data_IF_652768283082
#
_entry.id   IF_652768283082
#
_cell.length_a   1.000
_cell.length_b   1.000
_cell.length_c   1.000
_cell.angle_alpha   90.00
_cell.angle_beta   90.00
_cell.angle_gamma   90.00
#
_symmetry.space_group_name_H-M   'P 1'
#
loop_
_entity.id
_entity.type
_entity.pdbx_description
1 polymer ?
#
# COMPACT_ATOMS: atom_id res chain seq x y z
N UNK A 1 -28.84 -30.00 -13.35
CA UNK A 1 -28.94 -28.74 -13.52
C UNK A 1 -28.84 -27.25 -12.95
N UNK A 2 -28.03 -27.32 -12.19
CA UNK A 2 -28.19 -25.60 -11.73
C UNK A 2 -27.27 -25.01 -12.50
N UNK A 3 -27.63 -24.32 -13.91
CA UNK A 3 -27.12 -23.47 -13.85
C UNK A 3 -27.52 -22.05 -13.41
N UNK A 4 -26.40 -22.29 -12.26
CA UNK A 4 -26.24 -20.69 -11.12
C UNK A 4 -25.70 -19.54 -12.06
N UNK A 5 -26.55 -18.56 -12.41
CA UNK A 5 -26.41 -17.30 -13.05
C UNK A 5 -25.02 -16.13 -12.29
N UNK A 6 -23.78 -16.69 -12.83
CA UNK A 6 -22.92 -15.97 -12.16
C UNK A 6 -23.46 -14.71 -12.95
N UNK A 7 -23.48 -13.42 -12.09
CA UNK A 7 -23.89 -12.07 -12.89
C UNK A 7 -21.98 -11.73 -13.08
N UNK A 8 -21.64 -11.42 -14.08
CA UNK A 8 -20.42 -11.02 -14.17
C UNK A 8 -20.47 -9.02 -13.87
N UNK A 9 -20.26 -9.16 -12.90
CA UNK A 9 -20.03 -8.09 -12.63
C UNK A 9 -18.77 -7.11 -13.69
N UNK A 10 -18.35 -6.26 -14.59
CA UNK A 10 -17.80 -5.18 -14.64
C UNK A 10 -16.46 -4.82 -13.73
N UNK A 11 -16.66 -5.36 -12.62
CA UNK A 11 -15.50 -5.06 -11.72
C UNK A 11 -13.97 -5.12 -11.70
N UNK A 12 -13.50 -4.40 -12.39
CA UNK A 12 -11.93 -4.81 -12.73
C UNK A 12 -11.30 -4.57 -11.76
N UNK A 13 -10.69 -6.12 -11.16
CA UNK A 13 -9.76 -5.69 -10.07
C UNK A 13 -8.62 -4.80 -10.40
N UNK A 14 -7.96 -4.70 -9.18
CA UNK A 14 -6.95 -3.42 -9.62
C UNK A 14 -5.94 -3.94 -9.45
N UNK A 15 -4.54 -3.29 -10.22
CA UNK A 15 -3.01 -4.10 -10.03
C UNK A 15 -2.93 -3.00 -9.36
N UNK A 16 -1.96 -4.14 -7.95
CA UNK A 16 -0.88 -3.58 -6.85
C UNK A 16 0.85 -4.39 -7.22
N UNK A 17 1.68 -3.28 -6.91
CA UNK A 17 2.57 -4.33 -6.98
C UNK A 17 3.51 -4.58 -5.35
N UNK A 18 4.23 -5.14 -5.32
CA UNK A 18 4.74 -5.65 -4.23
C UNK A 18 6.47 -5.78 -4.42
N UNK A 19 7.44 -5.68 -3.64
CA UNK A 19 8.90 -5.94 -3.75
C UNK A 19 9.04 -7.01 -2.74
N UNK A 20 9.48 -8.24 -2.59
CA UNK A 20 10.05 -8.78 -1.33
C UNK A 20 11.31 -9.43 -1.71
N UNK A 21 12.02 -9.63 -0.71
CA UNK A 21 13.23 -10.84 -1.35
C UNK A 21 13.30 -12.28 -1.17
N UNK A 22 12.27 -12.71 -0.88
CA UNK A 22 11.59 -14.29 -1.15
C UNK A 22 11.75 -14.75 -2.56
N UNK A 23 11.62 -15.61 -3.32
CA UNK A 23 11.69 -16.33 -4.48
C UNK A 23 10.37 -16.07 -5.08
N UNK A 24 9.94 -16.24 -6.52
CA UNK A 24 8.79 -16.73 -6.62
C UNK A 24 8.23 -17.96 -6.93
N UNK A 25 9.34 -18.52 -6.33
CA UNK A 25 9.34 -20.00 -6.42
C UNK A 25 8.35 -20.67 -5.17
N UNK A 26 8.66 -19.56 -3.67
CA UNK A 26 8.01 -19.38 -2.59
C UNK A 26 6.71 -19.11 -2.99
N UNK A 27 7.17 -17.95 -3.37
CA UNK A 27 5.63 -16.74 -3.23
C UNK A 27 4.30 -17.30 -3.57
N UNK A 28 4.60 -18.03 -5.23
CA UNK A 28 3.60 -18.38 -6.05
C UNK A 28 3.01 -19.48 -5.28
N UNK A 29 3.29 -20.49 -4.29
CA UNK A 29 2.71 -21.09 -3.63
C UNK A 29 2.49 -21.22 -2.30
N UNK A 30 2.92 -19.93 -1.12
CA UNK A 30 2.47 -18.98 -0.23
C UNK A 30 0.99 -18.23 -0.08
N UNK A 31 1.95 -17.45 -1.44
CA UNK A 31 1.22 -16.05 -1.46
C UNK A 31 1.90 -14.81 -0.18
N UNK A 32 1.08 -13.87 0.37
CA UNK A 32 1.63 -12.85 1.71
C UNK A 32 0.88 -13.10 2.27
N UNK A 33 1.18 -13.20 3.52
CA UNK A 33 0.42 -13.56 4.91
C UNK A 33 1.25 -12.53 5.90
N UNK A 34 0.64 -11.55 7.02
CA UNK A 34 0.99 -10.81 7.63
C UNK A 34 2.12 -11.77 9.15
N UNK A 35 3.11 -11.28 9.64
CA UNK A 35 3.60 -11.84 10.77
C UNK A 35 2.92 -11.93 11.69
N UNK A 36 1.70 -11.08 12.11
CA UNK A 36 0.98 -11.47 13.48
C UNK A 36 -0.40 -10.70 12.81
N UNK A 37 -1.40 -12.09 13.27
CA UNK A 37 -2.56 -12.17 12.89
C UNK A 37 -3.46 -11.32 13.95
N UNK A 38 -4.25 -10.70 13.24
CA UNK A 38 -5.54 -9.76 13.99
C UNK A 38 -6.40 -10.42 13.02
N UNK A 39 -7.62 -9.90 14.05
CA UNK A 39 -9.50 -10.41 13.33
C UNK A 39 -9.39 -9.79 13.38
N UNK A 40 -11.07 -9.39 13.10
CA UNK A 40 -11.93 -8.66 12.47
C UNK A 40 -11.61 -7.01 12.33
N UNK A 41 -10.55 -6.70 12.47
CA UNK A 41 -10.12 -4.97 12.80
C UNK A 41 -8.57 -4.78 12.53
N UNK A 42 -8.23 -5.89 11.56
CA UNK A 42 -6.57 -5.87 11.76
C UNK A 42 -5.92 -4.68 11.16
N UNK A 43 -6.99 -4.25 9.96
CA UNK A 43 -6.39 -2.62 9.59
C UNK A 43 -6.36 -1.41 10.59
N UNK A 44 -7.29 -1.20 11.51
CA UNK A 44 -7.41 -0.52 12.54
C UNK A 44 -5.44 -0.89 13.41
N UNK A 45 -4.88 -1.99 13.40
CA UNK A 45 -3.76 -2.05 14.01
C UNK A 45 -2.80 -1.97 13.37
N UNK A 46 -2.81 -2.24 11.76
CA UNK A 46 -1.78 -2.27 10.42
C UNK A 46 -1.87 -0.47 10.50
N UNK A 47 -2.47 0.33 11.02
CA UNK A 47 -2.31 1.72 11.16
C UNK A 47 -2.24 2.04 12.46
N UNK A 48 -2.29 1.46 13.59
CA UNK A 48 -2.21 2.05 14.81
C UNK A 48 -0.76 1.81 15.48
N UNK A 49 -0.12 1.01 15.08
CA UNK A 49 1.16 0.92 15.82
C UNK A 49 1.92 2.28 16.52
N UNK A 50 1.95 4.05 16.55
CA UNK A 50 2.91 4.80 16.26
C UNK A 50 1.99 6.18 17.03
N UNK A 51 0.46 6.20 16.67
CA UNK A 51 0.07 7.83 16.46
C UNK A 51 -1.46 8.26 17.41
N UNK A 52 -1.55 8.25 18.68
CA UNK A 52 -2.22 8.75 19.18
C UNK A 52 -1.74 9.49 20.33
N UNK A 53 -1.66 10.73 20.52
CA UNK A 53 -1.47 11.38 21.10
C UNK A 53 0.14 12.32 21.68
N UNK A 54 0.40 13.62 21.25
CA UNK A 54 0.52 14.63 22.11
C UNK A 54 -0.43 15.48 22.54
N UNK A 55 0.06 16.09 24.01
CA UNK A 55 -1.40 17.22 24.39
C UNK A 55 -2.32 18.27 24.12
N UNK A 56 -2.23 18.26 22.48
CA UNK A 56 -3.02 18.54 21.64
C UNK A 56 -4.02 17.64 21.42
N UNK A 57 -4.30 16.58 21.24
CA UNK A 57 -4.68 15.56 21.57
C UNK A 57 -4.76 15.60 19.29
N UNK A 58 -3.99 15.24 18.64
CA UNK A 58 -3.27 15.35 17.47
C UNK A 58 -2.00 14.72 17.34
N UNK A 59 -2.36 13.81 16.39
CA UNK A 59 -0.51 13.30 16.09
C UNK A 59 -0.41 14.07 14.71
N UNK A 60 0.88 15.05 14.66
CA UNK A 60 1.23 15.41 13.95
C UNK A 60 1.99 14.76 12.83
N UNK A 61 2.54 13.16 13.36
CA UNK A 61 2.89 12.53 12.29
C UNK A 61 1.64 11.55 10.99
N UNK A 62 2.08 11.89 9.87
CA UNK A 62 0.82 10.92 8.97
C UNK A 62 1.57 9.50 9.43
N UNK A 63 0.14 8.26 9.92
CA UNK A 63 0.37 7.22 10.05
C UNK A 63 0.98 6.25 9.18
N UNK A 64 1.83 5.14 9.48
CA UNK A 64 2.53 4.39 8.89
C UNK A 64 1.82 2.81 8.91
N UNK A 65 2.24 2.36 7.80
CA UNK A 65 1.58 0.64 7.98
C UNK A 65 2.56 0.26 9.09
N UNK A 66 2.29 -0.79 10.14
CA UNK A 66 2.72 -1.26 10.89
C UNK A 66 2.81 -2.98 9.67
N UNK A 67 3.65 -3.37 9.27
CA UNK A 67 4.03 -4.27 7.98
C UNK A 67 3.98 -6.15 8.85
N UNK A 68 4.25 -5.91 9.64
CA UNK A 68 3.98 -6.97 10.60
C UNK A 68 2.39 -7.45 10.53
N UNK A 69 1.74 -6.14 10.59
CA UNK A 69 0.12 -6.24 10.66
C UNK A 69 -0.55 -6.48 9.61
N UNK A 70 0.02 -5.98 8.59
CA UNK A 70 -0.38 -6.25 7.14
C UNK A 70 0.69 -6.46 6.28
N UNK A 71 0.19 -6.71 4.79
CA UNK A 71 1.06 -6.34 3.86
C UNK A 71 0.87 -4.83 3.03
N UNK A 72 2.10 -4.42 2.87
CA UNK A 72 1.87 -3.00 2.27
C UNK A 72 2.33 -3.72 0.92
N UNK A 73 1.29 -2.66 0.04
CA UNK A 73 1.40 -3.07 -1.03
C UNK A 73 1.62 -1.25 -2.12
N UNK A 74 1.66 -1.24 -3.39
CA UNK A 74 1.78 -0.52 -3.99
C UNK A 74 0.78 -0.24 -5.56
N UNK A 75 0.00 0.76 -5.78
CA UNK A 75 -0.68 1.30 -7.06
C UNK A 75 0.32 1.75 -8.23
N UNK A 76 1.34 1.98 -7.95
CA UNK A 76 2.48 2.64 -9.35
C UNK A 76 3.78 1.21 -9.12
N UNK A 77 4.01 1.12 -10.24
CA UNK A 77 5.11 0.09 -10.23
C UNK A 77 6.54 0.90 -10.04
N UNK A 78 7.24 2.10 -10.71
CA UNK A 78 7.79 3.32 -10.09
C UNK A 78 8.06 3.25 -8.20
N UNK A 79 6.91 2.76 -7.50
CA UNK A 79 6.96 2.61 -5.96
C UNK A 79 6.91 1.63 -5.66
N UNK A 80 7.37 0.20 -5.80
CA UNK A 80 7.08 -0.80 -5.47
C UNK A 80 8.42 -1.39 -5.25
N UNK A 81 9.57 -1.09 -6.00
CA UNK A 81 11.12 -1.12 -5.10
C UNK A 81 11.25 -0.54 -4.23
N UNK A 82 10.56 0.36 -3.50
CA UNK A 82 11.00 1.33 -2.05
C UNK A 82 10.67 0.32 -1.01
N UNK A 83 10.38 -0.90 -1.28
CA UNK A 83 9.64 -1.85 0.04
C UNK A 83 10.10 -3.48 -0.28
N UNK A 84 11.09 -4.07 0.13
CA UNK A 84 11.89 -3.65 1.72
C UNK A 84 12.58 -2.18 1.35
N UNK A 85 13.03 -1.98 2.52
CA UNK A 85 14.42 -0.67 2.33
C UNK A 85 15.65 -1.18 2.70
N UNK A 86 16.01 -2.69 1.74
CA UNK A 86 17.07 -2.89 1.69
C UNK A 86 18.04 -2.76 0.55
N UNK A 87 19.54 -3.13 0.64
CA UNK A 87 19.99 -2.63 -0.24
C UNK A 87 20.42 -4.22 -1.35
N UNK A 88 19.45 -5.20 -1.07
CA UNK A 88 19.55 -6.62 -1.34
C UNK A 88 18.35 -6.49 -2.83
N UNK A 89 19.30 -7.67 -3.87
CA UNK A 89 18.34 -7.88 -4.56
C UNK A 89 16.64 -8.65 -4.57
N UNK A 90 16.11 -8.25 -5.41
CA UNK A 90 14.32 -8.69 -5.15
C UNK A 90 13.43 -8.37 -6.22
N UNK A 91 12.02 -9.19 -5.54
CA UNK A 91 11.54 -9.10 -6.87
C UNK A 91 10.26 -8.51 -6.98
N UNK A 92 9.68 -7.83 -8.08
CA UNK A 92 8.90 -6.92 -7.42
C UNK A 92 7.59 -7.85 -8.24
N UNK A 93 6.61 -8.05 -7.53
CA UNK A 93 5.21 -8.79 -7.76
C UNK A 93 4.40 -7.92 -8.37
N UNK A 94 3.69 -8.60 -9.30
CA UNK A 94 2.63 -7.90 -9.93
C UNK A 94 1.43 -8.61 -9.21
N UNK A 95 -0.09 -8.04 -8.95
CA UNK A 95 -1.03 -8.49 -8.14
C UNK A 95 -2.16 -7.90 -8.23
N UNK A 96 -3.17 -9.09 -8.62
CA UNK A 96 -4.87 -8.37 -8.50
C UNK A 96 -5.59 -8.54 -7.65
N UNK A 97 -6.05 -7.45 -7.35
CA UNK A 97 -6.76 -7.31 -5.74
C UNK A 97 -8.24 -6.89 -6.70
N UNK A 98 -9.37 -7.03 -5.05
CA UNK A 98 -10.47 -5.85 -5.18
C UNK A 98 -10.02 -4.35 -5.15
N UNK A 99 -10.61 -3.27 -5.75
CA UNK A 99 -10.87 -2.15 -5.35
C UNK A 99 -10.78 -1.67 -3.96
N UNK A 100 -9.63 -0.78 -3.25
CA UNK A 100 -9.18 -0.20 -2.10
C UNK A 100 -10.87 0.20 -1.47
N UNK A 101 -11.05 0.35 -0.48
CA UNK A 101 -11.90 0.84 0.67
C UNK A 101 -11.46 1.89 1.40
N UNK A 102 -11.84 3.16 1.19
CA UNK A 102 -11.78 4.40 1.54
C UNK A 102 -12.01 4.36 3.49
N UNK A 103 -10.77 5.62 3.97
CA UNK A 103 -11.23 5.22 5.30
C UNK A 103 -11.14 6.90 5.39
N UNK A 104 -12.40 6.80 6.21
CA UNK A 104 -13.08 8.42 6.31
C UNK A 104 -12.02 8.48 7.79
N UNK A 105 -11.98 9.70 7.96
CA UNK A 105 -10.91 10.30 8.87
C UNK A 105 -11.99 11.96 9.39
N UNK A 106 -12.67 11.49 10.44
CA UNK A 106 -13.27 12.80 10.55
C UNK A 106 -12.34 13.73 11.20
N UNK A 107 -13.04 15.10 10.31
CA UNK A 107 -12.79 16.72 10.81
C UNK A 107 -12.42 16.95 12.49
N UNK A 108 -11.08 17.78 12.84
CA UNK A 108 -10.77 18.05 14.26
C UNK A 108 -12.24 18.41 14.91
N UNK A 109 -13.54 18.57 14.40
CA UNK A 109 -14.72 18.96 15.49
C UNK A 109 -15.24 18.24 15.57
N UNK A 110 -14.76 17.01 16.09
CA UNK A 110 -15.92 15.89 16.40
C UNK A 110 -15.61 15.03 17.80
N UNK A 111 -16.35 14.79 18.48
CA UNK A 111 -16.05 13.86 19.77
C UNK A 111 -15.71 12.31 19.74
N UNK A 112 -15.37 12.24 18.73
CA UNK A 112 -15.58 10.56 18.38
C UNK A 112 -14.21 10.76 16.77
N UNK A 113 -12.96 9.96 17.66
CA UNK A 113 -11.77 10.72 16.62
C UNK A 113 -11.69 9.35 15.65
N UNK A 114 -12.46 8.03 16.11
CA UNK A 114 -12.20 6.63 15.57
C UNK A 114 -12.26 6.66 13.66
N UNK A 115 -11.00 6.51 12.86
CA UNK A 115 -11.31 6.19 11.81
C UNK A 115 -12.31 5.17 11.25
N UNK A 116 -13.10 5.76 10.12
CA UNK A 116 -14.18 4.57 9.82
C UNK A 116 -14.11 3.80 8.26
N UNK A 117 -14.01 2.23 8.50
CA UNK A 117 -14.22 2.22 6.43
C UNK A 117 -15.64 2.78 6.19
N UNK A 118 -15.42 3.29 4.86
CA UNK A 118 -16.16 3.95 3.75
C UNK A 118 -16.83 2.33 3.08
N UNK A 119 -17.46 1.87 3.16
CA UNK A 119 -18.27 0.77 2.53
C UNK A 119 -19.35 0.91 2.02
N UNK A 120 -19.06 0.15 0.73
CA UNK A 120 -20.07 -0.01 -0.46
C UNK A 120 -20.64 -1.00 -0.99
N UNK A 121 -21.68 -0.93 -1.84
CA UNK A 121 -22.09 -2.62 -2.35
C UNK A 121 -21.40 -3.47 -3.03
N UNK A 122 -20.04 -2.66 -3.50
CA UNK A 122 -18.74 -3.28 -4.29
C UNK A 122 -17.78 -3.92 -3.07
N UNK A 123 -17.73 -3.66 -1.53
CA UNK A 123 -17.05 -3.83 -0.88
C UNK A 123 -17.11 -5.26 -0.16
N UNK A 124 -15.75 -5.63 -0.21
CA UNK A 124 -15.60 -7.16 0.28
C UNK A 124 -16.27 -7.61 1.70
N UNK A 125 -16.97 -8.51 2.21
CA UNK A 125 -17.45 -8.76 3.18
C UNK A 125 -16.93 -9.19 4.55
N UNK A 126 -16.24 -10.14 3.49
CA UNK A 126 -14.76 -10.95 5.03
C UNK A 126 -13.32 -9.42 5.19
N UNK A 127 -13.37 -9.71 6.25
CA UNK A 127 -12.41 -8.38 6.53
C UNK A 127 -11.01 -8.56 5.84
N UNK A 128 -10.56 -9.91 5.57
CA UNK A 128 -9.33 -10.48 5.10
C UNK A 128 -9.28 -10.39 3.34
N UNK A 129 -10.15 -10.02 2.75
CA UNK A 129 -10.36 -9.33 1.45
C UNK A 129 -10.21 -7.82 1.21
N UNK A 130 -10.56 -7.24 2.18
CA UNK A 130 -10.14 -6.01 2.19
C UNK A 130 -9.07 -5.34 1.64
N UNK A 131 -9.12 -4.43 0.95
CA UNK A 131 -7.24 -3.54 0.88
C UNK A 131 -7.80 -2.09 1.17
N UNK A 132 -7.18 -1.53 1.82
CA UNK A 132 -7.02 -0.25 2.29
C UNK A 132 -6.18 1.03 1.49
N UNK A 133 -7.30 1.59 1.17
CA UNK A 133 -6.30 3.20 0.64
C UNK A 133 -5.97 3.78 1.73
N UNK A 134 -4.47 3.60 2.46
CA UNK A 134 -3.75 3.72 3.04
C UNK A 134 -3.11 5.60 2.82
N UNK A 135 -3.45 5.79 1.36
CA UNK A 135 -2.72 7.06 0.66
C UNK A 135 -3.48 7.84 0.99
N UNK A 136 -4.93 7.33 0.33
CA UNK A 136 -5.90 8.97 0.82
C UNK A 136 -6.12 8.89 2.19
N UNK A 137 -6.24 8.55 2.76
CA UNK A 137 -6.38 8.65 4.44
C UNK A 137 -4.99 9.18 4.86
N UNK A 138 -3.72 9.28 4.28
CA UNK A 138 -2.24 9.73 5.11
C UNK A 138 -2.79 11.16 4.21
N UNK A 139 -2.99 11.48 2.73
CA UNK A 139 -3.28 12.70 2.51
C UNK A 139 -4.44 13.52 3.14
N UNK A 140 -5.48 13.15 3.77
CA UNK A 140 -6.60 13.50 4.30
C UNK A 140 -5.75 14.10 5.76
N UNK A 141 -5.05 13.31 6.34
CA UNK A 141 -4.71 13.37 7.10
C UNK A 141 -3.54 14.90 7.15
N UNK A 142 -2.73 14.66 6.33
CA UNK A 142 -1.69 15.64 6.47
C UNK A 142 -3.02 17.17 6.07
N UNK A 143 -3.96 17.40 5.16
CA UNK A 143 -4.55 18.16 4.90
C UNK A 143 -5.08 18.49 6.14
N UNK A 144 -6.04 17.72 7.25
CA UNK A 144 -6.16 18.53 8.28
C UNK A 144 -5.43 18.65 9.12
N UNK A 145 -3.90 18.15 9.42
CA UNK A 145 -3.07 18.90 10.39
C UNK A 145 -2.79 20.15 9.75
N UNK A 146 -2.28 20.48 8.39
CA UNK A 146 -1.99 22.07 7.74
C UNK A 146 -3.13 22.95 8.17
N UNK A 147 -4.60 22.42 8.09
CA UNK A 147 -5.85 23.66 8.59
C UNK A 147 -5.86 23.87 9.73
N UNK A 148 -5.43 22.69 10.55
CA UNK A 148 -5.03 23.37 11.91
C UNK A 148 -4.13 24.38 12.42
N UNK A 149 -2.95 24.40 12.11
CA UNK A 149 -1.82 25.33 12.36
C UNK A 149 -1.95 26.48 11.45
N UNK A 150 -2.51 26.03 10.46
CA UNK A 150 -3.23 27.54 9.77
C UNK A 150 -4.21 28.51 10.29
N UNK A 151 -4.85 27.84 10.96
CA UNK A 151 -6.26 29.01 11.77
C UNK A 151 -5.74 28.66 13.48
N UNK A 152 -4.36 28.30 13.57
CA UNK A 152 -3.78 29.01 15.05
C UNK A 152 -2.81 29.82 14.66
N UNK A 153 -2.62 30.40 13.49
CA UNK A 153 -1.64 31.59 13.11
C UNK A 153 -0.01 31.06 13.45
N UNK A 154 0.18 30.09 13.14
CA UNK A 154 1.40 29.54 13.69
C UNK A 154 2.46 29.96 12.25
N UNK A 155 2.74 31.00 12.25
CA UNK A 155 3.65 31.51 11.34
C UNK A 155 5.10 30.70 11.11
N UNK A 156 5.21 29.54 11.98
CA UNK A 156 5.96 28.99 11.32
C UNK A 156 6.23 28.20 10.13
N UNK A 157 7.03 28.39 8.86
CA UNK A 157 7.19 27.90 7.75
C UNK A 157 7.60 26.50 7.80
N UNK A 158 8.39 25.85 9.03
CA UNK A 158 8.64 24.57 9.11
C UNK A 158 7.65 23.64 9.27
N UNK A 159 6.55 24.50 10.63
CA UNK A 159 5.39 22.98 10.92
C UNK A 159 4.67 22.81 10.24
N UNK A 160 4.29 24.27 9.07
CA UNK A 160 3.04 24.03 8.27
C UNK A 160 4.48 22.87 6.57
N UNK A 161 4.93 22.75 6.56
CA UNK A 161 5.77 22.24 5.58
C UNK A 161 5.82 20.66 6.03
N UNK A 162 5.71 20.16 7.33
CA UNK A 162 5.74 18.92 7.72
C UNK A 162 4.57 18.85 8.62
N UNK A 163 3.80 19.11 8.90
CA UNK A 163 2.03 18.41 8.45
C UNK A 163 1.70 17.42 7.65
N UNK A 164 3.00 17.36 6.30
CA UNK A 164 2.75 16.27 5.47
C UNK A 164 3.81 15.30 5.22
N UNK A 165 4.89 15.53 7.01
CA UNK A 165 5.78 14.44 6.67
C UNK A 165 5.38 13.45 7.77
N UNK A 166 5.51 12.24 7.57
CA UNK A 166 5.46 11.12 6.23
C UNK A 166 4.14 11.14 5.06
N UNK A 167 4.03 11.64 4.32
CA UNK A 167 3.07 10.80 3.73
C UNK A 167 3.52 9.46 2.09
N UNK A 168 2.89 8.85 2.29
CA UNK A 168 3.40 7.79 1.45
C UNK A 168 2.95 7.75 0.23
N UNK A 169 3.72 7.06 -0.73
CA UNK A 169 2.85 7.59 -2.30
C UNK A 169 2.10 6.09 -2.48
N UNK A 170 1.01 6.51 -2.77
CA UNK A 170 0.15 5.30 -3.59
C UNK A 170 -0.08 3.84 -3.09
N UNK A 171 0.38 3.77 -1.68
CA UNK A 171 0.51 2.86 -0.85
C UNK A 171 -1.09 2.23 -0.62
N UNK A 172 -1.33 1.25 -0.56
CA UNK A 172 -2.57 -0.08 -0.19
C UNK A 172 -2.11 -0.66 0.93
N UNK A 173 -2.89 -1.22 1.80
CA UNK A 173 -2.92 -2.36 2.88
C UNK A 173 -3.79 -3.41 2.45
N UNK A 174 -3.18 -4.40 2.59
CA UNK A 174 -4.04 -5.63 2.96
C UNK A 174 -3.76 -6.96 3.66
N UNK A 175 -4.55 -7.20 4.37
CA UNK A 175 -4.52 -8.37 5.33
C UNK A 175 -3.41 -9.45 4.96
N UNK A 176 -3.92 -10.17 3.62
CA UNK A 176 -3.59 -11.00 2.79
C UNK A 176 -3.57 -10.98 1.26
N UNK A 177 -2.38 -11.89 0.87
CA UNK A 177 -2.34 -11.34 -0.60
C UNK A 177 -2.15 -13.38 -0.72
N UNK A 178 -3.45 -14.00 -1.31
CA UNK A 178 -3.19 -15.16 -1.73
C UNK A 178 -2.67 -15.36 -3.14
N UNK A 179 -2.01 -16.80 -3.44
CA UNK A 179 -1.30 -16.82 -4.23
C UNK A 179 -2.08 -16.86 -5.75
N UNK A 180 -3.35 -17.14 -5.50
CA UNK A 180 -4.22 -17.21 -6.93
C UNK A 180 -4.27 -15.65 -7.43
N UNK A 181 -3.93 -14.73 -6.54
CA UNK A 181 -4.01 -13.12 -7.37
C UNK A 181 -2.46 -12.62 -7.90
N UNK A 182 -1.57 -13.15 -7.45
CA UNK A 182 -0.01 -13.07 -8.05
C UNK A 182 -0.13 -13.10 -9.13
N UNK A 183 0.34 -12.22 -10.19
CA UNK A 183 0.27 -12.17 -11.83
C UNK A 183 1.76 -13.04 -11.86
N UNK A 184 2.65 -12.77 -11.98
CA UNK A 184 3.65 -12.75 -12.00
C UNK A 184 4.81 -11.93 -11.25
N UNK A 185 6.10 -12.19 -11.73
CA UNK A 185 7.34 -11.58 -10.71
C UNK A 185 8.62 -11.57 -11.98
N UNK A 186 9.58 -10.09 -11.66
CA UNK A 186 10.67 -9.70 -12.08
C UNK A 186 11.91 -9.37 -11.12
N UNK A 187 12.45 -10.37 -11.36
CA UNK A 187 13.82 -9.83 -10.54
C UNK A 187 14.32 -8.26 -10.26
N UNK A 188 14.57 -7.62 -9.49
CA UNK A 188 15.02 -6.43 -9.18
C UNK A 188 16.06 -5.84 -8.85
N UNK A 189 17.00 -5.27 -9.35
CA UNK A 189 18.40 -5.02 -9.13
C UNK A 189 18.41 -3.38 -8.46
N UNK A 190 18.22 -3.53 -7.67
CA UNK A 190 18.67 -1.88 -6.80
C UNK A 190 19.97 -1.05 -7.06
N UNK A 191 20.29 -0.10 -7.26
CA UNK A 191 21.73 0.67 -7.26
C UNK A 191 21.14 2.27 -6.42
N UNK A 192 21.84 1.82 -5.58
CA UNK A 192 22.25 3.49 -4.62
C UNK A 192 22.41 4.63 -5.42
N UNK A 193 21.75 5.88 -5.21
CA UNK A 193 21.93 6.81 -5.66
C UNK A 193 22.52 7.34 -4.99
N UNK A 194 23.57 8.33 -5.25
CA UNK A 194 25.07 8.83 -4.60
C UNK A 194 24.35 10.45 -3.56
N UNK A 195 23.23 10.69 -4.24
CA UNK A 195 22.10 11.84 -3.57
C UNK A 195 21.79 11.42 -2.32
N UNK A 196 22.20 11.31 -0.68
CA UNK A 196 21.89 11.14 0.22
C UNK A 196 20.99 12.82 0.66
N UNK A 197 19.81 12.47 0.16
CA UNK A 197 18.78 13.75 0.56
C UNK A 197 18.54 13.57 2.56
N UNK A 198 19.17 14.74 2.88
CA UNK A 198 19.18 14.57 4.51
C UNK A 198 18.07 15.41 5.02
N UNK A 199 16.39 15.43 5.18
CA UNK A 199 15.91 15.82 5.91
C UNK A 199 15.88 15.65 6.99
N UNK A 200 16.41 16.91 8.09
CA UNK A 200 16.08 16.81 9.29
C UNK A 200 14.84 17.42 9.69
N UNK A 201 14.45 16.64 10.72
CA UNK A 201 12.77 17.27 11.46
C UNK A 201 13.28 17.24 13.23
N UNK A 202 14.37 18.56 12.93
CA UNK A 202 15.39 18.78 14.44
C UNK A 202 13.84 19.22 15.73
N UNK A 203 12.74 19.31 15.37
CA UNK A 203 11.71 19.32 15.99
C UNK A 203 10.40 18.53 16.54
N UNK A 204 10.82 17.70 15.88
CA UNK A 204 9.84 16.16 15.70
C UNK A 204 10.53 15.12 16.53
N UNK A 205 11.65 14.94 15.99
CA UNK A 205 12.54 13.43 16.41
C UNK A 205 14.01 13.99 17.04
N UNK A 206 14.95 13.65 17.36
CA UNK A 206 16.29 13.99 18.18
C UNK A 206 17.18 13.17 16.69
N UNK A 207 16.66 12.12 16.73
CA UNK A 207 17.01 11.88 14.83
C UNK A 207 16.00 11.78 13.41
N UNK A 208 16.88 12.55 12.56
CA UNK A 208 16.40 13.11 10.93
C UNK A 208 15.96 11.54 10.70
N UNK A 209 14.90 11.45 10.26
CA UNK A 209 14.49 10.50 9.11
C UNK A 209 14.91 10.58 8.22
N UNK A 210 15.54 10.01 7.52
CA UNK A 210 16.19 9.49 5.61
C UNK A 210 15.67 9.14 5.16
N UNK A 211 15.74 8.99 3.50
CA UNK A 211 14.99 9.12 2.52
C UNK A 211 16.07 8.67 1.91
N UNK A 212 16.14 7.53 0.65
CA UNK A 212 17.20 7.61 -0.10
C UNK A 212 16.18 6.66 -1.72
N UNK A 213 16.35 8.00 -2.23
CA UNK A 213 16.39 8.01 -3.93
C UNK A 213 17.16 6.75 -4.30
N UNK A 214 16.10 5.55 -4.81
CA UNK A 214 17.14 4.30 -5.58
C UNK A 214 16.68 4.44 -7.19
N UNK A 215 17.86 4.22 -7.82
CA UNK A 215 17.77 3.56 -9.78
C UNK A 215 17.82 1.97 -9.76
N UNK A 216 16.45 1.50 -9.92
CA UNK A 216 16.13 0.21 -9.97
C UNK A 216 16.19 -0.12 -11.12
N UNK A 217 16.59 -1.59 -11.69
CA UNK A 217 16.29 -2.68 -13.13
C UNK A 217 15.23 -3.59 -13.06
N UNK A 218 14.55 -3.51 -13.75
CA UNK A 218 13.92 -4.88 -13.70
C UNK A 218 14.46 -5.82 -15.20
N UNK A 219 15.30 -6.64 -14.21
CA UNK A 219 15.68 -8.14 -15.15
C UNK A 219 15.14 -8.52 -16.07
N UNK A 220 14.92 -9.10 -17.39
CA UNK A 220 14.02 -9.14 -18.54
C UNK A 220 13.27 -10.38 -18.32
N UNK A 221 13.49 -11.72 -17.61
CA UNK A 221 12.63 -12.48 -17.55
C UNK A 221 11.64 -12.35 -16.05
N UNK A 222 10.95 -12.24 -17.13
CA UNK A 222 9.52 -12.79 -15.88
C UNK A 222 9.03 -13.58 -16.00
N UNK A 223 9.15 -14.07 -14.56
CA UNK A 223 8.46 -15.33 -14.28
C UNK A 223 6.99 -14.97 -13.60
N UNK A 224 6.30 -16.04 -14.67
CA UNK A 224 4.28 -15.92 -14.93
C UNK A 224 4.62 -16.89 -13.57
N UNK A 225 3.49 -16.68 -12.60
CA UNK A 225 2.54 -17.09 -11.87
C UNK A 225 1.59 -18.61 -12.31
N UNK A 226 2.01 -19.40 -12.29
CA UNK A 226 1.43 -21.01 -12.80
C UNK A 226 0.20 -21.09 -12.22
N UNK A 227 -0.09 -20.89 -11.00
CA UNK A 227 -1.16 -20.77 -9.71
C UNK A 227 -2.02 -19.70 -10.26
N UNK A 228 -2.06 -18.40 -10.52
CA UNK A 228 -2.57 -17.93 -10.96
C UNK A 228 -4.52 -17.89 -11.14
N UNK A 229 -4.84 -17.70 -11.24
CA UNK A 229 -6.21 -17.77 -11.33
C UNK A 229 -7.27 -16.66 -11.81
N UNK A 230 -7.77 -16.25 -12.79
CA UNK A 230 -8.44 -15.54 -13.42
C UNK A 230 -9.60 -14.84 -13.04
N UNK A 231 -10.22 -15.86 -12.30
CA UNK A 231 -11.57 -15.91 -11.56
C UNK A 231 -12.02 -16.17 -9.89
N UNK A 232 -11.97 -14.76 -9.36
CA UNK A 232 -11.84 -14.77 -8.02
C UNK A 232 -13.05 -14.33 -7.33
N UNK A 233 -13.74 -15.55 -6.60
CA UNK A 233 -15.27 -15.20 -5.88
C UNK A 233 -15.26 -14.50 -4.48
N UNK A 234 -15.80 -13.77 -4.77
CA UNK A 234 -16.16 -12.67 -3.41
C UNK A 234 -18.04 -12.56 -2.76
N UNK A 235 -17.61 -12.33 -2.03
CA UNK A 235 -18.98 -11.88 -1.25
C UNK A 235 -18.58 -10.87 -0.66
N UNK A 236 -19.83 -9.62 -1.75
CA UNK A 236 -19.43 -8.13 -1.33
C UNK A 236 -20.77 -8.12 -1.18
N UNK A 237 -21.20 -6.68 -0.28
CA UNK A 237 -21.97 -5.99 0.46
C UNK A 237 -22.93 -6.59 0.65
N UNK A 238 -24.11 -6.21 -0.69
CA UNK A 238 -25.33 -6.66 -0.65
C UNK A 238 -25.73 -7.28 -2.04
N UNK A 239 -24.55 -7.51 -2.50
CA UNK A 239 -24.59 -8.50 -3.65
C UNK A 239 -24.52 -9.92 -3.69
N UNK A 240 -23.71 -10.27 -2.91
CA UNK A 240 -23.52 -11.47 -2.05
C UNK A 240 -22.81 -11.81 -3.27
N UNK A 241 -22.69 -13.60 -3.54
CA UNK A 241 -21.33 -14.19 -4.39
C UNK A 241 -21.34 -13.55 -5.43
N UNK A 242 -20.23 -12.93 -5.87
CA UNK A 242 -19.58 -12.30 -7.04
C UNK A 242 -18.79 -12.89 -7.48
N UNK A 243 -18.38 -13.32 -8.87
CA UNK A 243 -16.93 -13.47 -9.07
C UNK A 243 -16.74 -12.56 -10.19
N UNK A 244 -15.04 -11.79 -9.81
CA UNK A 244 -14.34 -10.57 -10.62
C UNK A 244 -13.80 -11.68 -11.44
N UNK A 245 -13.43 -10.90 -12.67
CA UNK A 245 -12.91 -11.48 -13.73
C UNK A 245 -11.66 -10.77 -13.76
N UNK A 246 -10.20 -11.16 -13.64
CA UNK A 246 -9.33 -10.43 -13.96
C UNK A 246 -8.51 -10.58 -15.45
N UNK A 247 -8.79 -11.36 -16.27
CA UNK A 247 -8.34 -11.79 -17.73
C UNK A 247 -8.08 -10.52 -18.21
N UNK A 248 -8.87 -9.86 -18.47
CA UNK A 248 -8.16 -8.51 -19.35
C UNK A 248 -7.00 -7.45 -18.11
N UNK A 249 -7.14 -7.34 -16.79
CA UNK A 249 -6.41 -6.86 -15.73
C UNK A 249 -5.27 -7.61 -15.64
N UNK A 250 -5.00 -8.73 -16.22
CA UNK A 250 -3.43 -9.79 -16.26
C UNK A 250 -2.60 -9.32 -17.22
N UNK A 251 -3.79 -9.21 -18.34
CA UNK A 251 -2.57 -8.45 -19.17
C UNK A 251 -2.39 -7.21 -19.51
N UNK A 252 -2.39 -6.50 -18.66
CA UNK A 252 -2.46 -5.10 -18.27
C UNK A 252 -1.10 -4.79 -17.54
N UNK A 253 -1.28 -5.38 -16.23
CA UNK A 253 -0.01 -6.40 -15.34
C UNK A 253 1.14 -7.34 -15.91
N UNK A 254 1.34 -7.77 -16.96
CA UNK A 254 2.17 -8.28 -17.97
C UNK A 254 2.41 -7.06 -18.48
N UNK A 255 1.43 -6.29 -19.32
CA UNK A 255 2.46 -5.15 -20.40
C UNK A 255 2.94 -4.00 -19.63
N UNK A 256 2.60 -3.92 -18.24
CA UNK A 256 2.94 -2.91 -17.24
C UNK A 256 4.78 -3.45 -16.88
N UNK A 257 4.29 -4.75 -16.89
CA UNK A 257 6.11 -5.61 -16.23
C UNK A 257 7.10 -5.48 -17.85
N UNK A 258 6.46 -5.53 -18.86
CA UNK A 258 7.06 -6.39 -20.28
C UNK A 258 8.06 -4.78 -20.56
N UNK A 259 6.63 -3.63 -20.65
CA UNK A 259 7.35 -2.06 -21.08
C UNK A 259 8.52 -1.56 -19.51
N UNK A 260 8.45 -2.17 -18.78
CA UNK A 260 9.64 -1.51 -17.99
C UNK A 260 11.32 -2.78 -17.58
N UNK A 261 10.66 -3.98 -18.24
CA UNK A 261 11.77 -4.92 -18.19
C UNK A 261 13.19 -4.43 -18.81
N UNK A 262 14.21 -4.13 -18.68
CA UNK A 262 15.76 -4.05 -19.19
C UNK A 262 15.59 -2.36 -19.27
N UNK A 263 14.93 -1.25 -18.71
CA UNK A 263 14.86 0.08 -18.66
C UNK A 263 15.35 0.31 -16.68
N UNK A 264 16.35 1.51 -16.81
CA UNK A 264 16.71 1.66 -16.02
C UNK A 264 15.32 2.85 -15.04
N UNK A 265 14.74 2.40 -14.33
CA UNK A 265 13.65 3.61 -13.64
C UNK A 265 13.98 4.05 -12.66
N UNK A 266 13.44 5.20 -11.90
CA UNK A 266 13.51 5.81 -10.99
C UNK A 266 12.54 5.69 -10.29
N UNK A 267 13.01 5.47 -8.60
CA UNK A 267 11.81 5.60 -7.49
C UNK A 267 10.89 7.03 -7.62
N UNK A 268 10.14 7.71 -7.24
CA UNK A 268 9.63 9.07 -7.65
C UNK A 268 10.35 9.96 -7.14
N UNK A 269 10.55 10.85 -7.04
CA UNK A 269 11.87 12.05 -6.81
C UNK A 269 11.28 12.48 -5.13
N UNK A 270 10.16 12.05 -4.34
CA UNK A 270 9.68 13.01 -3.19
C UNK A 270 9.18 11.64 -2.46
N UNK A 271 9.76 11.15 -1.43
CA UNK A 271 9.57 10.55 -0.56
C UNK A 271 9.33 11.32 1.30
N UNK A 272 8.07 10.88 1.45
CA UNK A 272 8.25 11.02 3.21
C UNK A 272 7.84 9.79 4.24
N UNK A 273 8.52 9.24 4.51
CA UNK A 273 8.65 8.07 5.44
C UNK A 273 8.51 6.39 4.51
N UNK A 274 8.78 5.62 5.63
CA UNK A 274 9.04 4.43 4.93
C UNK A 274 8.49 3.20 5.51
N UNK A 275 7.08 2.57 5.37
CA UNK A 275 6.69 1.60 6.21
C UNK A 275 7.92 0.04 6.22
N UNK A 276 7.88 -0.65 7.29
CA UNK A 276 8.17 -1.89 7.30
C UNK A 276 9.46 -1.88 7.09
N UNK A 277 10.34 -1.89 8.29
CA UNK A 277 11.58 -2.84 8.09
C UNK A 277 11.55 -4.07 8.13
N UNK A 278 11.68 -4.90 6.35
CA UNK A 278 12.00 -5.82 6.33
C UNK A 278 13.18 -6.80 6.63
N UNK A 279 13.24 -7.17 8.48
CA UNK A 279 14.12 -8.23 8.95
C UNK A 279 14.19 -8.97 7.61
#
# INVERSE_FOLDING_TARGET
>A
MFADYFIWDETMGKIYFRSDTRSPDEIFKIGFTPRIDYADLWWLEAIKSRGYKNDCGIANEAIDADSKACICLTTKLESAPIFPLNDEDTYIYAIILPDMTQIDYPTLKTTDYRPVLLKNDKTPTDSKDLIIDLHSFQAKQASNIYSFFAEKEVEDTAITSYAAWPLYAYEAIAYQVPPAAIVGAIKCERKPLKNKVTISCDFISETPKKSYDRDFILEGDIIVNPFFFIAHHLWLGKEGLTTLDFSVVKEEALDLLYKAANKPLETPNIYWGLGGKTL
#
